data_IF_412170691787
#
_entry.id   IF_412170691787
#
_cell.length_a   1.000
_cell.length_b   1.000
_cell.length_c   1.000
_cell.angle_alpha   90.00
_cell.angle_beta   90.00
_cell.angle_gamma   90.00
#
_symmetry.space_group_name_H-M   'P 1'
#
loop_
_entity.id
_entity.type
_entity.pdbx_description
1 polymer ?
#
# COMPACT_ATOMS: atom_id res chain seq x y z
N UNK A 1 -0.84 -10.41 25.71
CA UNK A 1 -1.43 -10.13 24.75
C UNK A 1 -3.19 -9.98 24.56
N UNK A 2 -3.23 -8.80 24.75
CA UNK A 2 -4.61 -8.31 24.17
C UNK A 2 -6.04 -9.15 23.36
N UNK A 3 -6.58 -9.53 24.11
CA UNK A 3 -7.35 -11.04 22.97
C UNK A 3 -8.11 -9.95 22.20
N UNK A 4 -8.33 -10.44 21.02
CA UNK A 4 -8.80 -9.84 19.65
C UNK A 4 -10.39 -9.44 20.21
N UNK A 5 -11.29 -9.80 21.10
CA UNK A 5 -12.23 -9.51 22.02
C UNK A 5 -12.46 -8.41 22.76
N UNK A 6 -11.24 -8.08 23.29
CA UNK A 6 -11.07 -6.86 23.74
C UNK A 6 -10.14 -5.74 22.67
N UNK A 7 -9.78 -6.04 21.81
CA UNK A 7 -9.84 -5.36 20.74
C UNK A 7 -10.38 -4.50 20.22
N UNK A 8 -11.83 -5.49 19.85
CA UNK A 8 -12.76 -5.52 19.26
C UNK A 8 -13.92 -4.93 20.18
N UNK A 9 -14.18 -4.89 22.14
CA UNK A 9 -14.61 -4.35 22.68
C UNK A 9 -14.49 -2.60 22.52
N UNK A 10 -12.98 -2.47 22.86
CA UNK A 10 -12.57 -1.19 23.69
C UNK A 10 -12.70 -0.53 22.04
N UNK A 11 -12.31 -0.76 20.43
CA UNK A 11 -13.46 -0.20 19.33
C UNK A 11 -14.40 0.23 19.49
N UNK A 12 -15.29 -0.77 19.73
CA UNK A 12 -16.58 -0.49 19.91
C UNK A 12 -17.14 0.65 21.05
N UNK A 13 -16.24 0.46 22.12
CA UNK A 13 -16.37 1.88 23.17
C UNK A 13 -16.12 2.97 22.82
N UNK A 14 -15.57 3.18 21.40
CA UNK A 14 -14.79 4.80 20.98
C UNK A 14 -15.86 6.25 20.80
N UNK A 15 -15.36 6.96 21.74
CA UNK A 15 -15.86 8.03 22.00
C UNK A 15 -15.69 9.67 20.69
N UNK A 16 -14.98 9.00 19.61
CA UNK A 16 -14.38 9.85 18.41
C UNK A 16 -13.75 10.90 18.82
N UNK A 17 -12.98 10.80 20.21
CA UNK A 17 -11.93 11.73 20.16
C UNK A 17 -11.06 11.90 18.80
N UNK A 18 -10.34 13.39 18.36
CA UNK A 18 -9.40 13.09 16.97
C UNK A 18 -8.20 12.57 16.90
N UNK A 19 -7.58 12.03 18.35
CA UNK A 19 -6.37 11.08 18.52
C UNK A 19 -6.98 9.50 18.71
N UNK A 20 -8.43 9.17 18.64
CA UNK A 20 -8.68 8.09 18.65
C UNK A 20 -9.13 7.62 17.55
N UNK A 21 -9.77 8.32 16.26
CA UNK A 21 -9.97 8.35 15.11
C UNK A 21 -8.52 8.15 14.12
N UNK A 22 -7.44 9.25 14.16
CA UNK A 22 -5.94 9.29 14.20
C UNK A 22 -5.30 7.94 14.52
N UNK A 23 -5.73 6.88 15.21
CA UNK A 23 -4.97 5.54 15.44
C UNK A 23 -5.97 4.52 14.86
N UNK A 24 -6.88 4.77 14.69
CA UNK A 24 -7.78 3.41 14.27
C UNK A 24 -7.20 3.59 12.74
N UNK A 25 -7.56 5.12 11.83
CA UNK A 25 -7.37 5.04 10.95
C UNK A 25 -5.85 4.61 10.33
N UNK A 26 -4.84 4.78 11.13
CA UNK A 26 -3.17 4.52 10.75
C UNK A 26 -2.93 3.08 11.07
N UNK A 27 -3.87 2.43 11.72
CA UNK A 27 -3.79 0.82 11.62
C UNK A 27 -4.16 0.20 9.78
N UNK A 28 -5.88 0.88 9.98
CA UNK A 28 -6.43 0.62 9.09
C UNK A 28 -5.84 0.41 7.68
N UNK A 29 -5.05 2.27 7.41
CA UNK A 29 -4.75 2.19 6.04
C UNK A 29 -3.25 1.37 5.80
N UNK A 30 -2.37 1.16 7.16
CA UNK A 30 -1.13 0.63 7.08
C UNK A 30 -1.73 -0.98 7.18
N UNK A 31 -2.32 -1.79 7.37
CA UNK A 31 -2.83 -2.93 7.18
C UNK A 31 -3.68 -3.28 5.58
N UNK A 32 -4.32 -2.10 5.24
CA UNK A 32 -5.04 -2.25 4.15
C UNK A 32 -3.69 -1.94 2.79
N UNK A 33 -2.63 -1.29 3.00
CA UNK A 33 -1.63 -1.14 2.23
C UNK A 33 -0.82 -2.55 2.03
N UNK A 34 -0.79 -2.90 3.15
CA UNK A 34 -0.09 -3.90 2.98
C UNK A 34 -0.71 -5.07 2.51
N UNK A 35 -1.46 -5.17 2.99
CA UNK A 35 -2.62 -6.31 1.86
C UNK A 35 -2.79 -6.18 0.14
N UNK A 36 -2.57 -4.80 0.05
CA UNK A 36 -2.73 -4.63 -1.14
C UNK A 36 -1.06 -4.84 -1.79
N UNK A 37 -0.09 -4.46 -1.08
CA UNK A 37 1.13 -4.57 -1.43
C UNK A 37 1.52 -6.08 -1.53
N UNK A 38 1.08 -7.02 -0.98
CA UNK A 38 1.31 -8.30 -1.08
C UNK A 38 0.62 -8.94 -2.81
N UNK A 39 -0.82 -7.77 -2.52
CA UNK A 39 -1.35 -8.69 -3.94
C UNK A 39 -0.83 -7.92 -4.91
N UNK A 40 -0.21 -6.70 -5.50
CA UNK A 40 0.26 -5.68 -6.25
C UNK A 40 1.90 -6.58 -6.44
N UNK A 41 2.35 -7.30 -5.52
CA UNK A 41 3.96 -7.59 -5.88
C UNK A 41 3.24 -9.07 -6.65
N UNK A 42 2.70 -9.98 -6.11
CA UNK A 42 2.15 -10.96 -7.11
C UNK A 42 1.64 -10.42 -8.54
N UNK A 43 0.68 -9.72 -8.34
CA UNK A 43 -0.20 -9.38 -10.04
C UNK A 43 1.77 -8.77 -11.12
N UNK A 44 1.76 -7.34 -10.42
CA UNK A 44 2.69 -7.05 -10.83
C UNK A 44 4.21 -8.29 -11.31
N UNK A 45 4.36 -9.18 -10.63
CA UNK A 45 5.57 -10.62 -11.13
C UNK A 45 4.90 -11.52 -12.29
N UNK A 46 3.50 -11.13 -12.29
CA UNK A 46 3.23 -11.56 -13.63
C UNK A 46 3.40 -11.00 -15.13
N UNK A 47 3.93 -9.93 -14.73
CA UNK A 47 4.57 -9.48 -16.08
C UNK A 47 5.86 -9.61 -16.79
N UNK A 48 6.69 -10.64 -15.77
CA UNK A 48 7.71 -11.18 -15.95
C UNK A 48 7.37 -12.78 -16.12
N UNK A 49 7.05 -13.57 -15.44
CA UNK A 49 6.56 -14.95 -15.48
C UNK A 49 5.75 -15.54 -16.34
N UNK A 50 4.45 -14.16 -16.44
CA UNK A 50 2.77 -15.04 -16.60
C UNK A 50 2.57 -13.52 -17.76
N UNK A 51 3.14 -13.20 -18.55
CA UNK A 51 2.27 -12.15 -18.95
C UNK A 51 0.86 -12.36 -19.75
N UNK A 52 0.22 -12.89 -20.44
CA UNK A 52 -1.32 -13.18 -20.53
C UNK A 52 -1.83 -12.89 -18.96
N UNK A 53 -1.55 -13.49 -18.18
CA UNK A 53 -1.85 -12.85 -17.16
C UNK A 53 -2.05 -11.89 -16.13
N UNK A 54 -0.87 -10.96 -16.75
CA UNK A 54 -1.03 -9.84 -16.26
C UNK A 54 -1.48 -8.85 -17.09
N UNK A 55 -1.98 -9.18 -18.57
CA UNK A 55 -2.52 -8.41 -19.24
C UNK A 55 -4.11 -8.35 -18.77
N UNK A 56 -4.99 -9.64 -18.15
CA UNK A 56 -6.03 -9.78 -17.67
C UNK A 56 -6.21 -9.05 -16.34
N UNK A 57 -4.93 -9.20 -15.45
CA UNK A 57 -5.00 -8.70 -14.49
C UNK A 57 -5.22 -6.80 -14.62
N UNK A 58 -4.84 -6.35 -15.23
CA UNK A 58 -4.52 -4.89 -16.09
C UNK A 58 -6.36 -4.96 -16.61
N UNK A 59 -6.38 -5.19 -17.30
CA UNK A 59 -7.98 -4.94 -17.60
C UNK A 59 -9.22 -5.34 -16.52
N UNK A 60 -9.01 -6.03 -15.59
CA UNK A 60 -9.70 -6.00 -14.27
C UNK A 60 -9.36 -4.63 -13.52
N UNK A 61 -8.25 -4.35 -13.10
CA UNK A 61 -7.63 -3.36 -12.57
C UNK A 61 -8.48 -1.80 -13.10
N UNK A 62 -8.99 -1.76 -14.37
CA UNK A 62 -9.17 -0.66 -15.05
C UNK A 62 -10.89 -0.66 -15.31
N UNK A 63 -11.36 -2.15 -14.50
CA UNK A 63 -12.62 -1.48 -14.47
C UNK A 63 -13.27 -0.81 -12.99
N UNK A 64 -14.47 -0.28 -13.57
CA UNK A 64 -15.14 0.61 -12.65
C UNK A 64 -14.71 0.17 -10.74
N UNK A 65 -15.05 -0.74 -10.44
CA UNK A 65 -15.10 -1.38 -9.28
C UNK A 65 -13.62 -1.02 -8.41
N UNK A 66 -12.57 -1.73 -9.61
CA UNK A 66 -11.21 -1.80 -8.89
C UNK A 66 -10.63 0.03 -9.16
N UNK A 67 -11.12 0.94 -9.70
CA UNK A 67 -10.73 2.15 -10.03
C UNK A 67 -11.20 2.67 -8.42
N UNK A 68 -12.71 2.38 -7.97
CA UNK A 68 -13.02 2.82 -6.73
C UNK A 68 -11.64 2.62 -5.75
N UNK A 69 -11.71 1.30 -5.73
CA UNK A 69 -10.38 0.65 -4.79
C UNK A 69 -8.90 1.40 -4.80
N UNK A 70 -8.81 1.83 -5.85
CA UNK A 70 -7.33 2.63 -6.42
C UNK A 70 -7.54 3.78 -5.20
N UNK A 71 -8.80 4.66 -5.88
CA UNK A 71 -8.59 5.99 -5.09
C UNK A 71 -8.63 5.51 -3.47
N UNK A 72 -9.63 4.79 -3.25
CA UNK A 72 -9.40 4.39 -1.42
C UNK A 72 -7.70 4.22 -1.12
N UNK A 73 -7.27 3.36 -2.00
CA UNK A 73 -6.13 3.01 -1.58
C UNK A 73 -4.93 4.04 -1.55
N UNK A 74 -5.18 4.81 -2.50
CA UNK A 74 -4.17 6.05 -2.51
C UNK A 74 -4.04 6.95 -1.25
N UNK A 75 -5.64 7.20 -0.96
CA UNK A 75 -6.11 7.96 0.18
C UNK A 75 -5.30 7.19 1.36
N UNK A 76 -5.33 5.85 1.37
CA UNK A 76 -4.96 4.89 2.66
C UNK A 76 -3.09 5.33 2.59
N UNK A 77 -2.60 4.95 1.54
CA UNK A 77 -0.97 5.60 1.61
C UNK A 77 -0.53 6.73 1.86
N UNK A 78 -0.98 7.85 1.28
CA UNK A 78 -1.12 9.22 1.82
C UNK A 78 -1.47 9.71 3.49
N UNK A 79 -2.58 8.59 3.86
CA UNK A 79 -2.89 9.28 5.21
C UNK A 79 -1.67 8.72 6.00
N UNK A 80 -1.53 7.20 5.72
CA UNK A 80 -0.55 6.33 6.76
C UNK A 80 1.12 6.83 6.44
N UNK A 81 1.10 7.68 5.64
CA UNK A 81 2.30 8.26 5.21
C UNK A 81 2.78 9.36 5.96
N UNK A 82 1.74 10.61 5.95
CA UNK A 82 1.74 11.76 6.51
C UNK A 82 1.52 11.26 8.24
N UNK A 83 0.41 9.97 8.98
CA UNK A 83 0.15 10.16 10.07
C UNK A 83 1.87 8.85 10.29
N UNK A 84 2.14 8.34 9.79
CA UNK A 84 3.35 7.86 9.83
C UNK A 84 4.38 8.88 9.93
N UNK A 85 4.50 9.97 9.32
CA UNK A 85 5.76 11.00 10.04
C UNK A 85 5.38 11.85 10.99
N UNK A 86 4.14 12.21 11.00
CA UNK A 86 3.83 12.83 12.76
C UNK A 86 4.24 11.88 14.02
N UNK A 87 4.12 10.60 13.63
CA UNK A 87 4.47 9.48 14.95
C UNK A 87 6.06 9.84 15.26
N UNK A 88 6.52 9.97 14.34
CA UNK A 88 8.49 9.79 14.01
C UNK A 88 8.60 11.04 14.82
N UNK A 89 8.03 12.53 14.21
CA UNK A 89 8.26 13.64 14.76
C UNK A 89 7.99 13.33 16.43
N UNK A 90 6.93 13.42 17.18
CA UNK A 90 6.56 12.91 18.17
C UNK A 90 7.16 12.39 19.00
N UNK A 91 7.89 11.28 18.80
CA UNK A 91 8.27 10.28 19.22
C UNK A 91 9.77 10.78 19.26
N UNK A 92 10.30 11.35 18.17
CA UNK A 92 11.74 11.88 18.21
C UNK A 92 12.36 12.93 19.33
N UNK A 93 11.21 14.36 19.76
CA UNK A 93 10.97 15.20 20.26
C UNK A 93 9.66 14.87 21.08
N UNK A 94 9.65 13.97 22.62
CA UNK A 94 8.06 13.83 23.15
C UNK A 94 7.96 15.28 24.01
N UNK A 95 8.54 16.30 23.87
CA UNK A 95 7.95 17.50 24.35
C UNK A 95 7.03 17.94 23.46
N UNK A 96 6.94 17.80 22.41
CA UNK A 96 5.87 18.03 21.61
C UNK A 96 4.08 17.40 21.47
N UNK A 97 4.23 16.67 22.29
CA UNK A 97 3.14 15.82 22.35
C UNK A 97 1.78 16.44 23.02
N UNK A 98 2.33 17.95 23.92
CA UNK A 98 1.23 18.66 23.78
C UNK A 98 0.39 19.37 22.63
N UNK A 99 1.05 18.96 21.80
CA UNK A 99 0.46 19.95 20.31
C UNK A 99 0.11 18.52 19.38
N UNK A 100 -0.54 17.02 20.46
CA UNK A 100 -0.76 16.09 19.26
C UNK A 100 -2.05 16.47 18.29
N UNK A 101 -3.27 17.10 19.16
CA UNK A 101 -4.16 17.73 18.35
C UNK A 101 -4.42 18.15 16.96
N UNK A 102 -2.89 20.00 17.51
CA UNK A 102 -3.03 20.25 16.27
C UNK A 102 -2.27 19.40 15.09
N UNK A 103 -1.06 18.97 15.55
CA UNK A 103 -0.17 17.96 14.51
C UNK A 103 -1.61 16.57 13.97
N UNK A 104 -2.14 16.45 14.45
CA UNK A 104 -3.31 15.90 13.61
C UNK A 104 -3.46 16.08 13.26
N UNK A 105 -4.28 17.08 13.27
CA UNK A 105 -5.11 18.23 12.82
C UNK A 105 -4.73 18.26 11.27
N UNK A 106 -3.50 18.91 11.08
CA UNK A 106 -2.57 18.90 10.32
C UNK A 106 -2.22 17.99 9.31
N UNK A 107 -2.16 16.72 10.04
CA UNK A 107 -2.36 15.83 8.88
C UNK A 107 -3.24 15.76 7.95
N UNK A 108 -4.08 15.76 8.53
CA UNK A 108 -5.52 15.57 7.89
C UNK A 108 -5.69 17.00 6.81
N UNK A 109 -5.75 17.71 7.25
CA UNK A 109 -5.19 19.10 6.33
C UNK A 109 -4.38 18.46 4.80
N UNK A 110 -2.88 18.42 5.69
CA UNK A 110 -2.21 17.44 4.47
C UNK A 110 -2.71 16.92 3.35
N UNK A 111 -3.30 15.70 4.10
CA UNK A 111 -3.66 14.66 3.48
C UNK A 111 -4.49 15.06 2.42
N UNK A 112 -5.63 15.76 2.30
CA UNK A 112 -6.51 16.65 2.17
C UNK A 112 -6.28 17.49 0.80
N UNK A 113 -4.89 18.39 1.09
CA UNK A 113 -4.61 19.01 0.04
C UNK A 113 -3.56 18.28 -0.84
N UNK A 114 -3.01 16.88 -0.57
CA UNK A 114 -2.49 16.81 -1.19
C UNK A 114 -3.46 15.15 -2.43
N UNK A 115 -4.47 14.73 -1.84
CA UNK A 115 -5.35 13.90 -2.32
C UNK A 115 -6.23 14.75 -3.23
N UNK A 116 -6.91 16.33 -3.53
CA UNK A 116 -7.49 16.67 -4.23
C UNK A 116 -7.13 17.18 -5.71
N UNK A 117 -5.75 17.72 -5.70
CA UNK A 117 -5.46 17.59 -6.81
C UNK A 117 -4.91 16.39 -7.93
N UNK A 118 -4.54 15.17 -6.91
CA UNK A 118 -4.36 13.78 -7.51
C UNK A 118 -5.32 13.06 -8.02
N UNK A 119 -6.63 13.02 -7.10
CA UNK A 119 -7.83 12.46 -7.40
C UNK A 119 -8.68 13.43 -8.99
N UNK A 120 -8.42 14.81 -8.89
CA UNK A 120 -8.81 15.83 -10.14
C UNK A 120 -7.77 15.09 -11.38
N UNK A 121 -6.51 14.71 -10.91
CA UNK A 121 -6.03 13.93 -11.89
C UNK A 121 -6.04 12.80 -12.17
N UNK A 122 -6.10 11.75 -11.63
CA UNK A 122 -6.56 10.45 -11.26
C UNK A 122 -7.86 10.19 -12.49
N UNK A 123 -9.14 11.23 -12.25
CA UNK A 123 -10.23 11.18 -12.62
C UNK A 123 -9.88 11.56 -14.10
N UNK A 124 -9.26 12.58 -14.52
CA UNK A 124 -9.32 12.72 -15.95
C UNK A 124 -8.93 12.06 -16.12
N UNK A 125 -7.45 10.90 -16.07
CA UNK A 125 -7.35 9.66 -16.76
C UNK A 125 -8.08 8.67 -16.90
N UNK A 126 -9.38 8.49 -15.64
CA UNK A 126 -10.09 7.52 -15.77
C UNK A 126 -11.45 7.96 -16.67
N UNK A 127 -11.53 9.32 -17.26
CA UNK A 127 -12.77 9.88 -17.85
C UNK A 127 -12.09 9.52 -19.29
N UNK A 128 -11.00 9.86 -19.76
CA UNK A 128 -10.20 9.64 -21.13
C UNK A 128 -10.42 8.44 -21.31
N UNK A 129 -10.00 7.72 -20.27
CA UNK A 129 -10.32 6.27 -21.00
C UNK A 129 -11.34 5.51 -21.61
N UNK A 130 -12.25 5.75 -20.49
CA UNK A 130 -13.66 5.43 -20.67
C UNK A 130 -14.07 6.10 -22.03
N UNK A 131 -14.27 7.29 -22.40
CA UNK A 131 -14.54 7.91 -23.45
C UNK A 131 -13.72 7.13 -24.76
N UNK A 132 -13.03 6.02 -24.38
CA UNK A 132 -12.39 5.18 -25.72
C UNK A 132 -13.61 3.85 -25.88
N UNK A 133 -14.42 3.62 -25.18
CA UNK A 133 -14.94 2.36 -25.57
C UNK A 133 -14.58 1.31 -25.19
N UNK A 134 -13.36 1.08 -24.37
CA UNK A 134 -12.47 -0.04 -24.02
C UNK A 134 -12.89 -1.45 -23.88
N UNK A 135 -12.54 -2.44 -23.84
CA UNK A 135 -12.65 -3.85 -23.34
C UNK A 135 -12.52 -4.14 -21.90
N UNK A 136 -13.42 -3.84 -21.22
CA UNK A 136 -13.56 -4.28 -19.83
C UNK A 136 -13.93 -5.98 -19.07
N UNK A 137 -13.37 -5.76 -18.19
CA UNK A 137 -13.70 -6.97 -17.67
C UNK A 137 -15.03 -7.53 -17.08
N UNK A 138 -15.89 -8.25 -17.75
CA UNK A 138 -17.32 -8.34 -17.04
C UNK A 138 -17.37 -8.51 -15.34
N UNK A 139 -18.92 -8.58 -14.87
CA UNK A 139 -18.99 -8.42 -13.63
C UNK A 139 -18.94 -9.66 -13.03
N UNK A 140 -19.24 -10.38 -13.97
CA UNK A 140 -19.14 -11.81 -13.73
C UNK A 140 -17.49 -12.70 -13.77
N UNK A 141 -16.88 -12.29 -14.28
CA UNK A 141 -15.56 -12.67 -14.47
C UNK A 141 -14.81 -11.85 -13.65
N UNK A 142 -15.22 -10.63 -12.67
CA UNK A 142 -14.67 -9.63 -11.97
C UNK A 142 -14.99 -10.19 -10.32
N UNK A 143 -16.52 -10.28 -10.25
CA UNK A 143 -16.86 -11.73 -9.48
C UNK A 143 -16.29 -13.04 -8.73
N UNK A 144 -15.82 -13.74 -10.29
CA UNK A 144 -15.29 -14.90 -9.83
C UNK A 144 -13.81 -15.11 -9.29
N UNK A 145 -13.31 -14.39 -9.52
CA UNK A 145 -11.57 -13.79 -9.72
C UNK A 145 -11.80 -13.00 -8.09
N UNK A 146 -12.32 -11.98 -7.55
CA UNK A 146 -12.32 -11.80 -6.82
C UNK A 146 -12.86 -12.90 -5.00
N UNK A 147 -13.86 -13.59 -5.55
CA UNK A 147 -14.43 -15.20 -4.86
C UNK A 147 -13.20 -15.71 -4.69
N UNK A 148 -12.22 -16.07 -5.97
CA UNK A 148 -10.88 -17.06 -5.89
C UNK A 148 -9.69 -16.32 -4.92
N UNK A 149 -9.91 -15.12 -4.83
CA UNK A 149 -8.60 -13.97 -3.81
C UNK A 149 -9.50 -14.08 -2.14
N UNK A 150 -10.46 -14.24 -2.16
CA UNK A 150 -11.26 -14.19 -0.80
C UNK A 150 -11.46 -15.37 -0.18
N UNK A 151 -11.65 -15.91 -0.81
CA UNK A 151 -10.89 -17.85 -0.83
C UNK A 151 -9.72 -18.21 -0.32
N UNK A 152 -8.68 -17.85 -1.03
CA UNK A 152 -7.37 -17.62 -0.84
C UNK A 152 -7.42 -16.73 0.57
N UNK A 153 -7.58 -15.46 0.69
CA UNK A 153 -7.20 -15.36 1.93
C UNK A 153 -8.47 -15.97 3.19
N UNK A 154 -9.61 -16.16 3.28
CA UNK A 154 -10.39 -16.56 4.17
C UNK A 154 -9.03 -17.95 4.72
N UNK A 155 -8.17 -18.95 3.67
CA UNK A 155 -7.82 -19.96 4.00
C UNK A 155 -6.45 -19.60 5.08
N UNK A 156 -6.00 -18.07 4.35
CA UNK A 156 -4.65 -17.77 4.89
C UNK A 156 -5.09 -17.40 6.56
N UNK A 157 -6.13 -16.71 6.51
CA UNK A 157 -6.73 -16.61 7.94
C UNK A 157 -6.85 -17.53 8.88
N UNK A 158 -7.81 -18.37 8.76
CA UNK A 158 -8.28 -19.29 9.36
C UNK A 158 -6.94 -20.34 9.95
N UNK A 159 -5.68 -20.71 8.66
CA UNK A 159 -4.85 -21.48 8.91
C UNK A 159 -3.91 -20.47 10.12
N UNK A 160 -4.00 -19.34 9.95
CA UNK A 160 -3.02 -18.35 10.93
C UNK A 160 -3.44 -18.42 12.07
N UNK A 161 -4.91 -18.24 12.19
CA UNK A 161 -6.19 -18.32 12.96
C UNK A 161 -5.35 -19.36 14.30
N UNK A 162 -5.41 -20.78 13.52
CA UNK A 162 -5.33 -22.52 14.12
C UNK A 162 -4.05 -22.82 14.50
N UNK A 163 -3.03 -21.98 13.52
CA UNK A 163 -1.74 -21.79 14.14
C UNK A 163 -1.58 -21.13 15.13
N UNK A 164 -1.63 -20.14 15.34
CA UNK A 164 -1.51 -19.18 16.33
C UNK A 164 -2.48 -20.07 17.78
N UNK A 165 -3.50 -20.41 17.39
CA UNK A 165 -4.13 -21.30 18.70
C UNK A 165 -3.28 -22.42 19.09
N UNK A 166 -2.75 -22.86 18.23
CA UNK A 166 -1.70 -24.42 18.14
C UNK A 166 -0.91 -23.92 19.24
N UNK A 167 0.59 -23.04 18.63
CA UNK A 167 0.80 -21.94 18.65
C UNK A 167 0.92 -22.02 21.10
N UNK A 168 -0.37 -21.36 20.89
CA UNK A 168 -0.60 -20.83 22.07
C UNK A 168 -0.76 -22.06 23.29
N UNK A 169 -1.00 -23.37 22.34
CA UNK A 169 -1.61 -24.62 23.42
C UNK A 169 0.17 -24.97 23.52
N UNK A 170 0.62 -24.55 22.98
CA UNK A 170 2.38 -25.26 23.52
C UNK A 170 3.25 -24.21 24.46
N UNK A 171 2.69 -22.91 24.13
CA UNK A 171 3.47 -22.27 25.11
C UNK A 171 2.75 -21.65 25.82
N UNK A 172 3.33 -22.04 27.52
CA UNK A 172 2.86 -21.24 28.56
C UNK A 172 3.54 -19.72 28.67
N UNK A 173 3.08 -19.25 28.72
CA UNK A 173 3.33 -17.42 28.55
C UNK A 173 3.72 -16.92 30.12
N UNK A 174 4.95 -17.17 30.78
CA UNK A 174 5.69 -16.31 31.89
C UNK A 174 6.04 -15.12 31.55
N UNK A 175 4.66 -14.14 32.12
CA UNK A 175 4.05 -12.99 31.99
C UNK A 175 5.35 -12.15 32.71
N UNK A 176 6.48 -11.90 32.41
CA UNK A 176 7.71 -10.74 32.89
C UNK A 176 7.69 -10.16 31.62
N UNK A 177 7.10 -8.14 32.35
CA UNK A 177 7.53 -7.16 31.66
C UNK A 177 8.97 -7.57 31.31
N UNK A 178 9.67 -7.91 29.95
CA UNK A 178 10.63 -8.20 29.58
C UNK A 178 10.89 -7.09 28.52
N UNK A 179 12.53 -6.38 29.11
CA UNK A 179 13.13 -5.33 28.31
C UNK A 179 13.42 -5.29 27.22
N UNK A 180 12.67 -4.73 26.22
CA UNK A 180 13.64 -4.61 24.88
C UNK A 180 15.02 -5.25 24.31
N UNK A 181 15.52 -6.76 23.68
CA UNK A 181 16.44 -6.90 23.33
C UNK A 181 16.68 -5.82 22.42
N UNK A 182 18.29 -6.17 21.87
CA UNK A 182 18.77 -5.81 21.04
C UNK A 182 18.33 -5.44 19.60
N UNK A 183 17.40 -7.16 19.19
CA UNK A 183 16.83 -7.07 18.42
C UNK A 183 15.54 -5.67 17.83
N UNK A 184 14.74 -5.57 19.12
CA UNK A 184 13.97 -5.12 19.31
C UNK A 184 14.11 -3.57 18.91
N UNK A 185 15.27 -2.80 19.32
CA UNK A 185 15.61 -1.96 19.32
C UNK A 185 15.51 -1.07 17.80
N UNK A 186 16.45 -2.48 17.00
CA UNK A 186 17.10 -2.24 15.58
C UNK A 186 15.90 -2.27 14.85
N UNK A 187 14.66 -2.75 15.10
CA UNK A 187 13.64 -2.79 14.31
C UNK A 187 12.92 -1.62 14.43
N UNK A 188 12.62 -1.46 15.62
CA UNK A 188 12.34 -0.18 16.02
C UNK A 188 12.75 1.05 15.70
N UNK A 189 13.75 1.42 15.26
CA UNK A 189 14.29 2.40 14.49
C UNK A 189 14.58 2.07 12.89
N UNK A 190 14.12 1.08 12.54
CA UNK A 190 14.13 0.96 11.25
C UNK A 190 12.87 0.97 11.21
N UNK A 191 11.80 0.98 11.73
CA UNK A 191 10.35 1.60 11.07
C UNK A 191 10.66 3.05 10.85
N UNK A 192 11.21 3.60 11.92
CA UNK A 192 11.47 5.24 11.95
C UNK A 192 12.16 5.74 10.68
N UNK A 193 13.18 4.91 10.70
CA UNK A 193 14.52 5.32 9.42
C UNK A 193 13.74 5.23 8.16
N UNK A 194 13.18 3.57 7.42
CA UNK A 194 12.51 3.47 6.43
C UNK A 194 11.48 3.95 6.21
N UNK A 195 10.46 4.51 7.06
CA UNK A 195 9.18 4.95 6.82
C UNK A 195 9.49 6.91 6.63
N UNK A 196 10.37 7.19 6.99
CA UNK A 196 11.36 8.58 5.93
C UNK A 196 11.60 8.35 4.93
N UNK A 197 12.55 7.52 4.08
CA UNK A 197 12.71 7.32 3.15
C UNK A 197 12.09 6.81 2.43
N UNK A 198 10.86 5.57 2.84
CA UNK A 198 9.55 5.22 2.41
C UNK A 198 8.55 6.59 1.54
N UNK A 199 8.26 7.50 2.29
CA UNK A 199 7.65 8.51 1.78
C UNK A 199 8.19 9.22 0.64
N UNK A 200 9.65 9.20 0.60
CA UNK A 200 9.85 9.96 -0.41
C UNK A 200 9.50 9.03 -2.15
N UNK A 201 10.41 7.66 -2.15
CA UNK A 201 9.91 7.14 -2.50
C UNK A 201 8.28 6.03 -3.39
N UNK A 202 7.32 6.33 -2.24
CA UNK A 202 6.44 5.88 -2.46
C UNK A 202 5.65 7.40 -3.06
N UNK A 203 5.58 8.01 -2.74
CA UNK A 203 5.25 9.56 -3.83
C UNK A 203 5.67 9.38 -5.10
N UNK A 204 7.34 9.53 -4.66
CA UNK A 204 7.76 9.14 -6.80
C UNK A 204 6.75 8.16 -7.45
N UNK A 205 6.71 7.29 -6.94
CA UNK A 205 5.57 6.11 -7.51
C UNK A 205 4.17 5.87 -7.85
N UNK A 206 4.26 6.79 -7.07
CA UNK A 206 2.13 7.79 -6.77
C UNK A 206 2.28 8.71 -7.80
N UNK A 207 3.22 9.38 -8.05
CA UNK A 207 3.12 10.14 -8.83
C UNK A 207 3.55 9.77 -10.44
N UNK A 208 3.79 9.13 -10.15
CA UNK A 208 4.25 8.01 -12.30
C UNK A 208 3.25 7.32 -12.13
N UNK A 209 2.43 6.64 -11.46
CA UNK A 209 1.38 5.68 -11.58
C UNK A 209 -0.20 6.15 -11.48
N UNK A 210 -0.30 7.19 -10.96
CA UNK A 210 -1.41 7.88 -10.66
C UNK A 210 -2.03 9.07 -11.60
N UNK A 211 -0.69 10.03 -11.20
CA UNK A 211 -0.41 11.38 -11.72
C UNK A 211 0.10 12.08 -13.33
N UNK A 212 1.09 11.93 -13.43
CA UNK A 212 1.38 11.35 -14.85
C UNK A 212 0.96 10.58 -15.29
N UNK A 213 1.44 9.17 -15.08
CA UNK A 213 0.65 8.27 -16.01
C UNK A 213 -0.48 7.88 -15.10
N UNK A 214 -1.34 6.93 -15.50
CA UNK A 214 -2.60 6.23 -15.04
C UNK A 214 -2.37 4.76 -15.57
N UNK A 215 -3.22 4.02 -14.52
CA UNK A 215 -3.36 2.49 -14.78
C UNK A 215 -3.55 2.33 -15.81
N UNK A 216 -4.36 2.81 -16.40
CA UNK A 216 -5.80 3.37 -17.83
C UNK A 216 -4.53 3.64 -19.23
N UNK A 217 -3.61 4.67 -18.74
CA UNK A 217 -2.57 5.19 -19.39
C UNK A 217 -1.47 3.91 -20.21
N UNK A 218 -1.01 2.47 -19.15
CA UNK A 218 -0.22 1.83 -19.54
C UNK A 218 -0.49 0.90 -20.63
N UNK A 219 -1.68 0.79 -21.22
CA UNK A 219 -2.50 -0.03 -22.20
C UNK A 219 -2.41 0.95 -23.55
N UNK A 220 -2.84 2.49 -23.22
CA UNK A 220 -2.46 3.17 -24.47
C UNK A 220 -1.55 3.42 -25.67
N UNK A 221 -2.02 2.67 -26.64
CA UNK A 221 -1.34 2.82 -27.71
C UNK A 221 -0.72 4.20 -28.41
N UNK A 222 0.52 4.12 -28.85
CA UNK A 222 1.35 5.22 -28.94
C UNK A 222 1.70 6.17 -27.99
N UNK A 223 1.53 5.81 -26.59
CA UNK A 223 1.67 6.74 -25.36
C UNK A 223 3.22 6.43 -25.06
N UNK A 224 3.97 7.73 -24.56
CA UNK A 224 5.40 7.61 -24.24
C UNK A 224 5.39 7.00 -22.98
N UNK A 225 6.25 5.78 -22.79
CA UNK A 225 6.53 4.94 -21.06
C UNK A 225 7.04 6.15 -20.47
N UNK A 226 6.34 6.73 -19.05
CA UNK A 226 7.08 7.46 -18.27
C UNK A 226 8.35 7.06 -18.10
N UNK A 227 9.68 7.61 -17.45
CA UNK A 227 10.86 7.65 -17.38
C UNK A 227 11.31 7.10 -18.71
N UNK A 228 10.92 7.10 -19.90
CA UNK A 228 11.52 6.52 -21.00
C UNK A 228 11.35 8.01 -22.11
N UNK A 229 12.49 7.43 -23.34
CA UNK A 229 12.04 7.95 -24.44
C UNK A 229 11.16 7.06 -25.72
N UNK A 230 10.97 5.88 -25.13
CA UNK A 230 9.90 4.94 -26.07
C UNK A 230 8.71 4.80 -25.97
N UNK A 231 8.18 4.68 -27.00
CA UNK A 231 6.52 4.66 -27.04
C UNK A 231 6.16 3.13 -26.79
N UNK A 232 5.14 3.09 -26.28
CA UNK A 232 3.99 1.76 -26.06
C UNK A 232 3.73 1.43 -27.63
N UNK A 233 4.52 0.71 -28.39
CA UNK A 233 3.64 0.21 -29.81
C UNK A 233 2.50 -0.64 -29.75
N UNK A 234 2.89 -1.51 -28.89
CA UNK A 234 1.31 -2.90 -28.90
C UNK A 234 0.46 -2.48 -27.76
N UNK A 235 0.46 -0.90 -27.16
CA UNK A 235 -0.97 -0.75 -26.05
C UNK A 235 -0.54 -1.74 -25.55
N UNK A 236 0.07 -2.75 -24.89
CA UNK A 236 0.32 -3.84 -24.04
C UNK A 236 0.89 -3.06 -22.54
N UNK A 237 0.21 -3.71 -21.46
CA UNK A 237 0.81 -3.41 -20.16
C UNK A 237 2.00 -4.18 -19.84
N UNK A 238 2.54 -4.98 -20.60
CA UNK A 238 3.76 -5.83 -20.31
C UNK A 238 4.94 -5.21 -20.80
N UNK A 239 4.49 -4.37 -22.34
CA UNK A 239 5.74 -3.70 -22.89
C UNK A 239 6.03 -2.10 -22.45
N UNK A 240 5.15 -2.16 -21.59
CA UNK A 240 4.99 -0.63 -20.82
C UNK A 240 6.28 -1.10 -19.59
N UNK A 241 5.88 -1.86 -19.01
CA UNK A 241 6.63 -2.63 -17.85
C UNK A 241 7.84 -3.09 -18.38
N UNK A 242 8.09 -3.14 -19.42
CA UNK A 242 9.28 -3.87 -20.00
C UNK A 242 10.34 -2.45 -20.10
N UNK A 243 9.76 -1.92 -20.84
CA UNK A 243 10.53 -0.67 -21.34
C UNK A 243 11.34 0.20 -20.24
N UNK A 244 10.35 0.33 -19.53
CA UNK A 244 10.59 1.16 -18.08
C UNK A 244 12.07 0.87 -17.75
N UNK A 245 11.50 -1.25 -17.37
CA UNK A 245 12.79 -1.84 -16.36
C UNK A 245 13.86 -1.94 -17.03
N UNK A 246 13.76 -2.14 -18.73
CA UNK A 246 15.02 -2.07 -19.20
C UNK A 246 16.14 -1.08 -19.92
N UNK A 247 15.38 0.14 -19.21
CA UNK A 247 15.59 1.68 -19.80
C UNK A 247 17.71 2.01 -18.76
N UNK A 248 17.80 1.88 -19.40
CA UNK A 248 19.59 2.49 -18.80
C UNK A 248 19.58 3.74 -18.90
N UNK A 249 20.02 4.71 -18.36
CA UNK A 249 20.06 5.90 -18.25
C UNK A 249 21.86 5.69 -17.78
N UNK A 250 22.37 6.74 -19.07
CA UNK A 250 24.08 6.94 -18.90
C UNK A 250 24.63 5.79 -18.38
N UNK A 251 24.15 4.29 -18.55
CA UNK A 251 23.98 2.81 -18.81
C UNK A 251 23.85 2.46 -17.58
N UNK A 252 23.13 3.61 -16.60
CA UNK A 252 22.09 2.99 -14.89
C UNK A 252 21.04 2.38 -15.24
N UNK A 253 20.66 1.11 -14.68
CA UNK A 253 19.46 1.03 -14.16
C UNK A 253 18.49 1.37 -13.41
N UNK A 254 18.29 2.76 -13.12
CA UNK A 254 17.92 3.54 -12.69
C UNK A 254 16.51 3.56 -11.88
N UNK A 255 15.56 2.17 -12.98
CA UNK A 255 14.44 2.10 -12.43
C UNK A 255 14.72 0.02 -11.25
N UNK A 256 15.40 -0.19 -12.01
CA UNK A 256 15.74 -1.27 -11.48
C UNK A 256 16.10 -1.26 -9.76
N UNK A 257 16.86 -0.22 -9.71
CA UNK A 257 17.24 0.18 -8.38
C UNK A 257 16.54 0.96 -7.46
N UNK A 258 15.81 2.13 -8.16
CA UNK A 258 14.31 2.81 -7.14
C UNK A 258 13.19 1.20 -6.74
N UNK A 259 13.02 0.58 -8.04
CA UNK A 259 11.64 -0.06 -7.18
C UNK A 259 12.16 -1.34 -6.83
N UNK A 260 13.56 -1.89 -6.67
CA UNK A 260 14.21 -2.85 -5.70
C UNK A 260 14.37 -2.36 -4.35
N UNK A 261 15.03 -0.96 -4.54
CA UNK A 261 15.08 -0.41 -2.98
C UNK A 261 13.95 -0.35 -2.09
N UNK A 262 12.53 0.19 -3.27
CA UNK A 262 11.51 1.01 -2.59
C UNK A 262 10.30 -0.59 -2.11
N UNK A 263 11.22 -1.65 -2.80
CA UNK A 263 10.12 -3.01 -3.00
C UNK A 263 10.55 -3.72 -1.19
N UNK A 264 12.34 -3.66 -1.28
CA UNK A 264 12.57 -4.21 0.22
C UNK A 264 12.38 -3.01 1.32
N UNK A 265 12.44 -1.62 1.12
CA UNK A 265 11.68 -0.74 2.19
C UNK A 265 10.24 -1.66 2.64
N UNK A 266 9.68 -1.50 1.63
CA UNK A 266 8.04 -1.29 2.27
C UNK A 266 7.79 -2.83 2.88
N UNK A 267 8.59 -3.98 1.76
CA UNK A 267 8.31 -5.57 2.20
C UNK A 267 8.60 -5.47 4.20
N UNK A 268 9.57 -5.45 4.05
CA UNK A 268 10.35 -4.94 5.53
C UNK A 268 9.24 -4.26 6.61
N UNK A 269 9.38 -3.11 6.07
CA UNK A 269 8.67 -2.08 6.92
C UNK A 269 6.98 -2.22 6.95
N UNK A 270 6.40 -3.53 6.15
CA UNK A 270 5.27 -3.70 6.46
C UNK A 270 4.90 -4.55 6.90
N UNK A 271 6.06 -6.08 6.49
CA UNK A 271 5.55 -7.13 7.97
C UNK A 271 6.24 -6.58 9.44
N UNK A 272 7.08 -5.69 9.50
CA UNK A 272 7.49 -5.53 10.89
C UNK A 272 6.35 -4.94 11.27
N UNK A 273 5.91 -3.34 10.62
CA UNK A 273 4.85 -3.05 11.39
C UNK A 273 3.35 -4.32 11.24
N UNK A 274 3.08 -5.03 10.81
CA UNK A 274 2.43 -6.32 11.01
C UNK A 274 2.79 -6.78 12.73
N UNK A 275 3.45 -6.38 12.80
CA UNK A 275 3.83 -7.26 14.44
C UNK A 275 3.86 -6.33 15.55
N UNK A 276 3.72 -5.02 15.46
CA UNK A 276 3.11 -4.30 16.17
C UNK A 276 1.97 -4.36 16.29
N UNK A 277 1.25 -4.22 14.67
CA UNK A 277 -0.52 -4.45 15.19
C UNK A 277 -1.13 -5.52 16.00
N UNK A 278 -0.16 -6.57 15.76
CA UNK A 278 -0.22 -8.60 16.52
C UNK A 278 -0.36 -8.23 18.06
N UNK A 279 0.90 -7.43 18.11
CA UNK A 279 1.33 -7.31 19.61
C UNK A 279 0.78 -6.42 20.40
N UNK A 280 0.14 -5.50 19.99
CA UNK A 280 -0.09 -3.92 20.51
C UNK A 280 -1.79 -4.56 21.16
#
# INVERSE_FOLDING_TARGET
MTTLVTTVTETLRYRGKLGQWSWALHRISGLGTLLFLILHVIDTSWAAFYPDLYEDAIRQYQSPLFTIGEFALVACVVYHAFNGLRIILLDYKPSWWVYQRRAATLVFVATIVVLAPTFALMVGHVLDFYDEDPDLAGLDEIIEIQAQFAAGFVVIVVAALALSALYGLLTRDDRGFEVPGRLESTLWSFMRLSGVLIVQLIFGQLAMMHVISGVFDITGDGMTVIGTDITNESGKAVEFVGARWDMLVAGVAIWRIYDGLLLALVVIHGLNGLRYVVND
#
